data_IF_917733701693
#
_entry.id   IF_917733701693
#
_cell.length_a   1.000
_cell.length_b   1.000
_cell.length_c   1.000
_cell.angle_alpha   90.00
_cell.angle_beta   90.00
_cell.angle_gamma   90.00
#
_symmetry.space_group_name_H-M   'P 1'
#
loop_
_entity.id
_entity.type
_entity.pdbx_description
1 polymer ?
#
# COMPACT_ATOMS: atom_id res chain seq x y z
N UNK A 1 -18.41 20.09 -35.47
CA UNK A 1 -18.46 21.21 -34.16
C UNK A 1 -17.14 21.01 -33.53
N UNK A 2 -16.17 21.83 -33.69
CA UNK A 2 -14.95 21.43 -32.84
C UNK A 2 -15.25 22.28 -31.74
N UNK A 3 -13.70 21.44 -30.65
CA UNK A 3 -13.44 21.85 -29.09
C UNK A 3 -11.75 21.86 -29.26
N UNK A 4 -11.33 22.14 -29.30
CA UNK A 4 -10.37 22.64 -29.00
C UNK A 4 -9.38 22.47 -27.36
N UNK A 5 -8.17 22.05 -27.49
CA UNK A 5 -7.19 22.37 -26.30
C UNK A 5 -7.59 22.87 -24.76
N UNK A 6 -6.98 22.35 -23.81
CA UNK A 6 -5.47 23.27 -23.38
C UNK A 6 -5.03 21.98 -22.57
N UNK A 7 -3.23 21.38 -22.48
CA UNK A 7 -2.68 21.29 -21.88
C UNK A 7 -2.31 22.66 -20.95
N UNK A 8 -2.25 22.35 -19.63
CA UNK A 8 -1.69 23.60 -19.06
C UNK A 8 -1.39 22.08 -17.62
N UNK A 9 0.27 22.26 -17.33
CA UNK A 9 0.90 21.69 -16.53
C UNK A 9 1.76 23.02 -15.78
N UNK A 10 1.76 23.53 -14.86
CA UNK A 10 2.65 24.45 -13.88
C UNK A 10 4.17 24.03 -14.09
N UNK A 11 4.91 25.11 -13.82
CA UNK A 11 6.41 25.03 -13.75
C UNK A 11 7.08 24.62 -12.50
N UNK A 12 7.61 23.61 -12.15
CA UNK A 12 8.20 23.23 -11.05
C UNK A 12 9.61 24.78 -10.96
N UNK A 13 9.70 25.13 -10.14
CA UNK A 13 10.26 26.02 -9.35
C UNK A 13 11.64 25.40 -8.60
N UNK A 14 12.91 25.29 -9.08
CA UNK A 14 13.85 25.17 -8.26
C UNK A 14 14.65 25.79 -7.03
N UNK A 15 15.08 25.60 -6.37
CA UNK A 15 15.33 25.90 -4.77
C UNK A 15 16.80 25.75 -4.76
N UNK A 16 17.72 26.93 -4.76
CA UNK A 16 19.37 26.81 -4.98
C UNK A 16 19.40 26.95 -3.03
N UNK A 17 20.48 26.15 -2.56
CA UNK A 17 21.14 26.11 -1.60
C UNK A 17 22.88 26.33 -1.54
N UNK A 18 23.35 27.59 -0.92
CA UNK A 18 24.66 27.88 -1.29
C UNK A 18 25.74 27.34 -0.84
N UNK A 19 26.86 27.04 -1.48
CA UNK A 19 28.28 26.99 -0.97
C UNK A 19 28.76 28.07 -0.14
N UNK A 20 28.82 28.07 1.21
CA UNK A 20 29.93 29.01 1.51
C UNK A 20 31.51 28.42 2.13
N UNK A 21 31.98 28.01 1.77
CA UNK A 21 33.47 28.25 2.24
C UNK A 21 34.57 29.14 3.35
N UNK A 22 35.02 29.18 4.15
CA UNK A 22 36.03 30.14 4.55
C UNK A 22 36.22 29.85 6.19
N UNK A 23 37.10 29.38 7.33
CA UNK A 23 38.34 29.84 7.56
C UNK A 23 39.49 29.59 8.50
N UNK A 24 40.25 28.77 8.01
CA UNK A 24 41.16 28.39 9.19
C UNK A 24 42.19 29.05 10.06
N UNK A 25 41.82 28.97 11.86
CA UNK A 25 43.15 28.47 12.51
C UNK A 25 43.61 29.88 13.08
N UNK A 26 44.40 30.03 14.26
CA UNK A 26 44.63 28.70 15.37
C UNK A 26 44.82 29.03 16.85
N UNK A 27 44.57 27.93 17.46
CA UNK A 27 45.46 27.84 18.75
C UNK A 27 45.69 28.43 19.97
N UNK A 28 46.49 28.45 21.47
CA UNK A 28 45.76 27.18 22.17
C UNK A 28 45.49 27.90 23.79
N UNK A 29 44.78 27.06 24.55
CA UNK A 29 45.17 26.73 26.01
C UNK A 29 45.20 25.56 26.70
N UNK A 30 45.63 25.18 27.74
CA UNK A 30 46.09 23.87 28.05
C UNK A 30 45.00 23.39 28.98
N UNK A 31 44.85 21.77 28.60
CA UNK A 31 44.24 20.70 29.42
C UNK A 31 43.44 20.83 30.78
N UNK A 32 42.05 20.06 30.44
CA UNK A 32 41.89 19.47 31.32
C UNK A 32 40.81 17.95 30.44
N UNK A 33 41.28 16.80 30.26
CA UNK A 33 40.66 15.87 29.97
C UNK A 33 39.81 15.10 30.70
N UNK A 34 38.84 15.87 30.53
CA UNK A 34 37.96 15.11 31.36
C UNK A 34 36.84 14.13 30.21
N UNK A 35 37.41 12.77 30.61
CA UNK A 35 36.56 11.80 29.57
C UNK A 35 35.56 11.66 30.35
N UNK A 36 34.44 12.43 29.76
CA UNK A 36 32.89 11.53 30.49
C UNK A 36 33.33 9.90 29.54
N UNK A 37 32.55 9.46 30.28
CA UNK A 37 32.46 8.02 29.55
C UNK A 37 31.47 8.46 28.33
N UNK A 38 32.33 8.01 27.02
CA UNK A 38 31.26 7.77 25.41
C UNK A 38 30.28 6.70 25.78
N UNK A 39 30.05 6.18 26.50
CA UNK A 39 28.81 5.08 26.48
C UNK A 39 27.73 5.30 26.21
N UNK A 40 27.30 6.42 25.66
CA UNK A 40 25.92 6.86 25.20
C UNK A 40 25.52 6.62 23.79
N UNK A 41 26.31 6.96 22.88
CA UNK A 41 26.31 6.67 21.15
C UNK A 41 25.72 5.58 20.91
N UNK A 42 26.15 4.62 21.68
CA UNK A 42 25.36 3.14 21.01
C UNK A 42 24.28 2.67 21.42
N UNK A 43 23.76 2.94 22.37
CA UNK A 43 22.66 3.04 22.83
C UNK A 43 21.19 3.50 22.15
N UNK A 44 21.52 4.43 20.96
CA UNK A 44 20.65 4.90 19.82
C UNK A 44 20.73 3.82 18.85
N UNK A 45 21.63 2.70 18.83
CA UNK A 45 21.18 1.75 17.88
C UNK A 45 19.79 0.73 18.67
N UNK A 46 19.30 0.21 17.34
CA UNK A 46 18.27 -0.31 17.38
C UNK A 46 17.05 -0.35 18.46
N UNK A 47 16.40 1.00 18.83
CA UNK A 47 14.66 0.65 18.75
C UNK A 47 14.39 0.67 17.52
N UNK A 48 13.77 -1.01 17.50
CA UNK A 48 13.37 -1.68 16.36
C UNK A 48 12.15 -0.72 15.88
N UNK A 49 12.06 -0.24 14.64
CA UNK A 49 11.18 0.35 13.63
C UNK A 49 9.79 0.54 14.48
N UNK A 50 9.06 -0.50 15.24
CA UNK A 50 7.95 -1.31 15.72
C UNK A 50 7.66 -0.25 16.67
N UNK A 51 8.95 -0.10 17.93
CA UNK A 51 8.61 0.44 19.08
C UNK A 51 8.37 1.79 18.65
N UNK A 52 8.93 2.27 17.88
CA UNK A 52 8.01 3.65 17.52
C UNK A 52 6.50 3.83 17.14
N UNK A 53 6.40 3.09 16.16
CA UNK A 53 4.90 2.79 15.78
C UNK A 53 3.76 2.70 16.98
N UNK A 54 4.64 1.67 18.14
CA UNK A 54 3.57 1.48 19.04
C UNK A 54 3.20 3.20 20.52
N UNK A 55 4.22 3.75 20.04
CA UNK A 55 3.80 5.46 20.69
C UNK A 55 2.77 6.00 19.80
N UNK A 56 2.58 5.88 18.71
CA UNK A 56 1.73 6.29 17.84
C UNK A 56 0.25 6.46 18.27
N UNK A 57 -0.19 7.48 18.42
CA UNK A 57 -1.55 7.89 18.88
C UNK A 57 -2.02 7.79 17.52
N UNK A 58 -2.97 6.89 17.18
CA UNK A 58 -3.14 6.43 15.75
C UNK A 58 -4.79 6.67 15.88
N UNK A 59 -5.15 7.69 15.33
CA UNK A 59 -6.94 8.59 15.20
C UNK A 59 -7.68 7.10 14.59
N UNK A 60 -9.02 6.59 14.93
CA UNK A 60 -9.59 5.03 14.40
C UNK A 60 -10.18 5.70 13.21
N UNK A 61 -9.88 4.85 12.37
CA UNK A 61 -10.04 5.32 10.95
C UNK A 61 -11.25 4.51 11.11
N UNK A 62 -12.75 5.56 10.78
CA UNK A 62 -13.75 5.16 10.86
C UNK A 62 -14.31 4.81 8.69
N UNK A 63 -14.55 4.57 8.11
CA UNK A 63 -15.40 3.87 7.20
C UNK A 63 -16.26 3.45 6.85
N UNK A 64 -16.86 3.95 6.24
CA UNK A 64 -18.79 3.27 6.16
C UNK A 64 -19.18 3.03 4.75
N UNK A 65 -19.17 2.23 4.60
CA UNK A 65 -20.28 1.92 2.86
C UNK A 65 -21.53 1.92 3.33
N UNK A 66 -21.62 3.83 3.19
CA UNK A 66 -23.28 4.26 3.32
C UNK A 66 -23.55 4.65 1.55
N UNK A 67 -22.51 4.73 0.61
CA UNK A 67 -23.23 5.34 -0.54
C UNK A 67 -23.06 4.05 -2.02
N UNK A 68 -23.97 4.37 -2.66
CA UNK A 68 -23.48 3.41 -3.79
C UNK A 68 -23.15 4.42 -4.97
N UNK A 69 -22.12 3.97 -6.34
CA UNK A 69 -21.73 4.08 -7.44
C UNK A 69 -22.99 4.54 -8.30
N UNK A 70 -23.14 5.80 -8.73
CA UNK A 70 -24.16 6.11 -9.80
C UNK A 70 -24.08 5.65 -11.33
N UNK A 71 -23.07 4.40 -11.56
CA UNK A 71 -22.91 4.01 -12.88
C UNK A 71 -22.87 2.88 -12.67
N UNK A 72 -22.72 1.94 -11.60
CA UNK A 72 -22.83 0.67 -11.21
C UNK A 72 -23.42 -0.23 -10.27
N UNK A 73 -23.59 0.73 -9.54
CA UNK A 73 -24.60 0.93 -8.17
C UNK A 73 -23.43 -0.35 -7.14
N UNK A 74 -22.06 -0.37 -7.39
CA UNK A 74 -21.88 -1.34 -6.11
C UNK A 74 -21.98 -0.56 -5.15
N UNK A 75 -21.61 -0.53 -4.06
CA UNK A 75 -21.40 -0.42 -2.36
C UNK A 75 -20.27 0.50 -2.35
N UNK A 76 -20.30 1.85 -2.42
CA UNK A 76 -18.92 2.56 -2.22
C UNK A 76 -18.38 2.76 -0.89
N UNK A 77 -17.13 2.81 -0.59
CA UNK A 77 -16.52 3.65 0.93
C UNK A 77 -17.01 5.12 0.56
N UNK A 78 -16.99 5.36 1.99
CA UNK A 78 -17.45 6.86 2.54
C UNK A 78 -16.62 8.06 2.09
N UNK A 79 -15.11 7.79 1.55
CA UNK A 79 -14.08 8.35 1.08
C UNK A 79 -13.86 8.24 -0.45
N UNK A 80 -14.67 7.33 -1.15
CA UNK A 80 -14.48 6.63 -2.89
C UNK A 80 -15.51 7.36 -3.58
N UNK A 81 -14.79 8.30 -4.49
CA UNK A 81 -15.75 9.02 -5.24
C UNK A 81 -16.06 7.96 -6.05
N UNK A 82 -17.64 8.50 -7.02
CA UNK A 82 -17.96 7.94 -7.54
C UNK A 82 -17.52 7.61 -8.93
N UNK A 83 -17.91 6.26 -9.90
CA UNK A 83 -17.10 6.05 -10.93
C UNK A 83 -15.46 5.42 -10.87
N UNK A 84 -14.98 5.40 -9.80
CA UNK A 84 -13.25 4.82 -9.53
C UNK A 84 -13.71 3.59 -10.01
N UNK A 85 -14.83 2.83 -9.38
CA UNK A 85 -14.93 1.05 -9.17
C UNK A 85 -15.22 0.59 -10.82
N UNK A 86 -15.62 1.58 -11.79
CA UNK A 86 -15.83 1.53 -13.43
C UNK A 86 -15.37 2.12 -14.22
N UNK A 87 -14.56 3.26 -14.10
CA UNK A 87 -14.60 3.96 -14.69
C UNK A 87 -15.23 4.73 -15.32
N UNK A 88 -16.16 5.38 -14.71
CA UNK A 88 -17.53 6.22 -15.23
C UNK A 88 -18.22 5.19 -15.75
N UNK A 89 -18.25 4.30 -15.34
CA UNK A 89 -19.34 3.13 -16.56
C UNK A 89 -18.53 2.47 -17.43
N UNK A 90 -17.38 2.69 -17.84
CA UNK A 90 -16.66 2.06 -19.16
C UNK A 90 -15.89 0.37 -18.76
N UNK A 91 -16.57 0.06 -17.58
CA UNK A 91 -16.20 -1.22 -17.34
C UNK A 91 -17.09 -1.56 -16.31
N UNK A 92 -17.47 -2.33 -16.78
CA UNK A 92 -18.58 -3.30 -15.92
C UNK A 92 -17.64 -4.36 -15.64
N UNK A 93 -17.56 -4.74 -13.89
CA UNK A 93 -17.33 -6.75 -13.89
C UNK A 93 -18.59 -7.35 -14.77
N UNK A 94 -17.97 -8.59 -15.12
CA UNK A 94 -19.10 -10.05 -15.81
C UNK A 94 -19.29 -10.06 -14.70
N UNK A 95 -20.43 -10.68 -15.09
CA UNK A 95 -21.44 -11.40 -13.88
C UNK A 95 -20.86 -13.05 -13.76
N UNK A 96 -20.57 -12.79 -12.25
CA UNK A 96 -19.92 -14.04 -11.73
C UNK A 96 -20.93 -15.35 -12.60
N UNK A 97 -19.97 -16.60 -12.65
CA UNK A 97 -21.41 -17.65 -12.98
C UNK A 97 -21.81 -18.06 -11.76
N UNK A 98 -22.94 -18.62 -11.33
CA UNK A 98 -23.94 -18.16 -10.77
C UNK A 98 -23.24 -19.74 -9.85
N UNK A 99 -23.11 -19.77 -8.75
CA UNK A 99 -22.68 -20.54 -7.69
C UNK A 99 -23.06 -21.99 -7.69
N UNK A 100 -22.55 -23.14 -7.24
CA UNK A 100 -23.27 -24.51 -7.16
C UNK A 100 -24.34 -24.43 -6.13
N UNK A 101 -25.57 -25.01 -6.19
CA UNK A 101 -26.32 -24.95 -5.41
C UNK A 101 -26.66 -25.08 -4.11
N UNK A 102 -26.10 -25.86 -3.79
CA UNK A 102 -25.53 -26.19 -2.10
C UNK A 102 -24.59 -25.26 -1.54
N UNK A 103 -23.49 -24.57 -2.54
CA UNK A 103 -23.11 -23.48 -1.90
C UNK A 103 -23.62 -22.24 -1.85
N UNK A 104 -24.76 -21.30 -2.86
CA UNK A 104 -25.82 -20.49 -2.80
C UNK A 104 -26.75 -20.39 -1.47
N UNK A 105 -27.41 -21.81 -1.14
CA UNK A 105 -28.02 -22.23 0.07
C UNK A 105 -27.09 -21.86 1.01
N UNK A 106 -25.84 -22.06 1.40
CA UNK A 106 -25.37 -21.86 2.06
C UNK A 106 -25.10 -20.08 2.36
N UNK A 107 -24.67 -19.42 1.64
CA UNK A 107 -24.38 -18.30 1.26
C UNK A 107 -25.97 -17.70 1.64
N UNK A 108 -26.95 -17.91 1.09
CA UNK A 108 -28.33 -17.36 1.63
C UNK A 108 -28.66 -17.56 3.01
N UNK A 109 -28.56 -19.14 3.78
CA UNK A 109 -28.87 -19.01 5.04
C UNK A 109 -28.17 -18.50 6.33
N UNK A 110 -26.99 -18.16 5.61
CA UNK A 110 -25.65 -17.86 6.82
C UNK A 110 -25.97 -16.62 7.50
N UNK A 111 -26.15 -15.89 8.60
CA UNK A 111 -25.79 -14.85 9.25
C UNK A 111 -24.60 -14.26 9.61
N UNK A 112 -23.77 -15.20 9.13
CA UNK A 112 -22.09 -14.63 8.91
C UNK A 112 -22.09 -13.75 8.25
N UNK A 113 -21.45 -12.32 8.61
CA UNK A 113 -21.13 -11.32 7.58
C UNK A 113 -19.69 -11.60 6.69
N UNK A 114 -19.97 -12.27 5.55
CA UNK A 114 -18.94 -12.91 4.66
C UNK A 114 -17.81 -11.93 4.26
N UNK A 115 -19.03 -10.96 3.63
CA UNK A 115 -18.52 -9.73 2.86
C UNK A 115 -17.24 -9.08 4.27
N UNK A 116 -17.83 -8.59 5.54
CA UNK A 116 -17.08 -8.33 6.35
C UNK A 116 -15.90 -8.71 6.72
N UNK A 117 -15.97 -10.07 6.60
CA UNK A 117 -14.53 -10.95 7.02
C UNK A 117 -13.80 -11.08 6.15
N UNK A 118 -14.08 -11.40 4.85
CA UNK A 118 -12.99 -11.45 3.88
C UNK A 118 -12.28 -10.13 3.81
N UNK A 119 -12.77 -8.92 3.90
CA UNK A 119 -12.01 -7.74 3.83
C UNK A 119 -11.13 -7.44 4.79
N UNK A 120 -11.29 -8.36 5.76
CA UNK A 120 -10.51 -8.19 6.81
C UNK A 120 -9.19 -9.12 6.65
N UNK A 121 -9.66 -10.26 6.29
CA UNK A 121 -8.68 -11.15 6.19
C UNK A 121 -7.71 -10.13 5.14
N UNK A 122 -8.62 -9.88 3.94
CA UNK A 122 -7.52 -9.49 2.80
C UNK A 122 -6.96 -8.46 3.32
N UNK A 123 -7.20 -7.79 4.37
CA UNK A 123 -6.17 -6.35 4.94
C UNK A 123 -4.86 -6.69 6.00
N UNK A 124 -5.40 -7.82 6.45
CA UNK A 124 -4.28 -8.31 7.50
C UNK A 124 -3.52 -8.94 6.51
N UNK A 125 -3.87 -9.85 5.04
CA UNK A 125 -2.48 -10.23 4.44
C UNK A 125 -1.94 -8.96 3.73
N UNK A 126 -2.79 -7.96 3.55
CA UNK A 126 -1.67 -7.14 2.81
C UNK A 126 -0.74 -6.66 3.80
N UNK A 127 -1.21 -6.61 4.87
CA UNK A 127 -0.45 -5.49 5.95
C UNK A 127 0.91 -6.75 6.45
N UNK A 128 0.28 -7.78 6.59
CA UNK A 128 1.45 -9.46 6.84
C UNK A 128 2.73 -9.23 5.29
N UNK A 129 2.26 -9.27 4.18
CA UNK A 129 2.96 -8.89 3.10
C UNK A 129 3.85 -7.71 3.10
N UNK A 130 3.37 -6.51 3.68
CA UNK A 130 4.00 -5.03 3.80
C UNK A 130 5.13 -5.70 4.44
N UNK A 131 4.90 -5.77 5.53
CA UNK A 131 5.86 -6.03 7.01
C UNK A 131 6.69 -7.16 6.92
N UNK A 132 6.51 -8.49 5.83
CA UNK A 132 7.41 -9.29 5.53
C UNK A 132 8.45 -9.22 4.41
N UNK A 133 7.73 -8.35 3.30
CA UNK A 133 8.46 -7.79 2.57
C UNK A 133 9.63 -6.45 2.44
N UNK A 134 9.55 -5.65 3.33
CA UNK A 134 10.29 -4.04 3.36
C UNK A 134 9.73 -3.66 2.09
N UNK A 135 8.99 -3.95 1.21
CA UNK A 135 8.47 -3.46 0.03
C UNK A 135 7.18 -3.43 -0.44
N UNK A 136 6.76 -2.37 -1.01
CA UNK A 136 5.11 -2.85 -2.30
C UNK A 136 5.77 -3.71 -3.12
N UNK A 137 5.57 -5.35 -2.34
CA UNK A 137 5.39 -6.13 -3.62
C UNK A 137 3.94 -6.15 -4.48
N UNK A 138 4.04 -5.87 -5.85
CA UNK A 138 3.60 -5.93 -6.59
C UNK A 138 3.00 -7.53 -7.26
N UNK A 139 2.27 -8.37 -6.35
CA UNK A 139 2.30 -9.69 -6.53
C UNK A 139 1.35 -9.72 -8.37
N UNK A 140 1.68 -10.90 -9.63
CA UNK A 140 1.16 -10.59 -10.66
C UNK A 140 -0.16 -11.36 -10.15
N UNK A 141 -0.80 -10.31 -10.34
CA UNK A 141 -2.71 -10.45 -10.46
C UNK A 141 -3.20 -11.75 -10.72
N UNK A 142 -4.20 -12.54 -10.65
CA UNK A 142 -4.38 -12.98 -9.25
C UNK A 142 -4.02 -14.11 -8.47
N UNK A 143 -3.28 -14.13 -7.50
CA UNK A 143 -2.56 -15.42 -6.33
C UNK A 143 -3.69 -15.88 -5.90
N UNK A 144 -4.09 -17.14 -6.41
CA UNK A 144 -4.63 -18.38 -6.18
C UNK A 144 -3.70 -18.53 -5.41
N UNK A 145 -3.48 -18.56 -4.28
CA UNK A 145 -2.35 -18.81 -3.42
C UNK A 145 -2.08 -20.34 -3.98
N UNK A 146 -0.86 -20.80 -4.37
CA UNK A 146 0.14 -21.75 -4.32
C UNK A 146 0.45 -22.03 -3.24
N UNK A 147 0.21 -23.09 -2.55
CA UNK A 147 1.07 -23.42 -1.23
C UNK A 147 2.19 -23.98 -2.01
N UNK A 148 3.60 -23.68 -1.81
CA UNK A 148 5.00 -23.95 -1.47
C UNK A 148 5.07 -25.66 -1.65
N UNK A 149 5.29 -26.15 -2.80
CA UNK A 149 5.92 -27.28 -2.91
C UNK A 149 6.66 -26.86 -3.64
N UNK A 150 7.90 -26.51 -3.30
CA UNK A 150 9.42 -27.10 -3.63
C UNK A 150 9.84 -27.55 -4.98
N UNK A 151 9.98 -27.17 -5.63
CA UNK A 151 11.17 -27.77 -6.77
C UNK A 151 11.33 -27.26 -7.98
N UNK A 152 12.28 -26.73 -8.18
CA UNK A 152 12.69 -26.26 -9.68
C UNK A 152 12.45 -27.35 -10.81
N UNK A 153 11.88 -25.69 -11.44
CA UNK A 153 11.92 -26.83 -13.11
C UNK A 153 12.45 -25.42 -13.92
N UNK A 154 12.84 -26.01 -15.09
CA UNK A 154 13.28 -24.91 -16.23
C UNK A 154 12.37 -24.41 -17.03
N UNK A 155 11.72 -22.89 -17.19
CA UNK A 155 10.93 -22.23 -17.95
C UNK A 155 11.44 -22.46 -20.06
N UNK A 156 10.60 -23.58 -19.99
CA UNK A 156 10.59 -23.52 -21.82
C UNK A 156 9.68 -22.20 -22.08
N UNK A 157 9.75 -21.72 -23.04
CA UNK A 157 8.78 -20.43 -23.52
C UNK A 157 7.95 -21.28 -24.60
N UNK A 158 6.48 -20.60 -24.27
CA UNK A 158 6.02 -21.00 -24.80
C UNK A 158 4.88 -20.24 -25.54
N UNK A 159 5.43 -19.83 -27.23
CA UNK A 159 4.88 -18.73 -28.04
C UNK A 159 3.69 -19.31 -28.42
N UNK A 160 2.67 -17.60 -28.27
CA UNK A 160 1.81 -16.80 -29.81
C UNK A 160 0.55 -18.21 -29.01
N UNK A 161 -0.84 -17.60 -28.61
CA UNK A 161 -1.75 -17.72 -28.74
C UNK A 161 -2.88 -16.35 -29.08
N UNK A 162 -3.56 -16.69 -30.03
CA UNK A 162 -4.18 -15.44 -30.76
C UNK A 162 -4.97 -15.98 -30.54
N UNK A 163 -6.51 -15.62 -29.94
CA UNK A 163 -7.89 -15.24 -30.08
C UNK A 163 -8.32 -13.98 -29.24
#
# INVERSE_FOLDING_TARGET
MNRADRNSRPSVTSIPTETRSSTASPSPAPNVPNRRPKANRRARATRMWWSRVAWLKVRPFSQSWNRRCSFCSIPLLSTERSGWCCTNGKRKAPRLPPYPRYFQQWLDDTDLPLSTLSRRLNSLFAFSLIGSSERFIHPPAPADVPVPSETSVPQHTCNTIKC
#
